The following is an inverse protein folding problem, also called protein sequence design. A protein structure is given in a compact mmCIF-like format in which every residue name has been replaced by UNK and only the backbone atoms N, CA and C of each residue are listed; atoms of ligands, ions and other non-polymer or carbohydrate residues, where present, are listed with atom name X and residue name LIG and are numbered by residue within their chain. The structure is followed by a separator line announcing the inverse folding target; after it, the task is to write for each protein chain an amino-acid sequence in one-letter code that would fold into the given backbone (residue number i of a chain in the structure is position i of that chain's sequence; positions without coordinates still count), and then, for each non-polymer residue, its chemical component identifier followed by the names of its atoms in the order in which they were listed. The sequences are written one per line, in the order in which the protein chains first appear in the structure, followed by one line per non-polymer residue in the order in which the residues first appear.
data_IF_049437396298
#
_entry.id   IF_049437396298
#
_cell.length_a   1.000
_cell.length_b   1.000
_cell.length_c   1.000
_cell.angle_alpha   90.00
_cell.angle_beta   90.00
_cell.angle_gamma   90.00
#
_symmetry.space_group_name_H-M   'P 1'
#
loop_
_entity.id
_entity.type
_entity.pdbx_description
1 polymer ?
#
# COMPACT_ATOMS: atom_id res chain seq x y z
N UNK A 1 59.75 40.60 -8.41
CA UNK A 1 58.47 40.94 -8.78
C UNK A 1 57.90 39.53 -10.15
N UNK A 2 56.91 39.50 -9.78
CA UNK A 2 55.69 38.93 -10.96
C UNK A 2 55.85 38.21 -11.65
N UNK A 3 55.38 37.08 -12.28
CA UNK A 3 53.94 36.90 -12.30
C UNK A 3 54.63 35.01 -12.75
N UNK A 4 53.86 33.88 -11.92
CA UNK A 4 53.59 32.57 -12.37
C UNK A 4 52.56 31.72 -11.98
N UNK A 5 51.60 31.47 -13.36
CA UNK A 5 50.51 30.56 -12.66
C UNK A 5 48.85 30.90 -12.92
N UNK A 6 49.07 31.86 -14.16
CA UNK A 6 47.45 31.37 -14.83
C UNK A 6 47.43 29.57 -14.54
N UNK A 7 46.49 29.00 -14.86
CA UNK A 7 46.19 27.33 -15.27
C UNK A 7 46.10 26.38 -14.14
N UNK A 8 44.47 26.75 -13.36
CA UNK A 8 43.85 25.44 -12.87
C UNK A 8 42.49 25.86 -12.37
N UNK A 9 41.60 26.50 -13.13
CA UNK A 9 40.40 26.76 -12.46
C UNK A 9 39.10 25.77 -13.41
N UNK A 10 39.16 24.96 -14.15
CA UNK A 10 38.07 24.12 -14.94
C UNK A 10 37.91 23.01 -13.97
N UNK A 11 38.69 22.44 -12.93
CA UNK A 11 38.45 21.27 -12.33
C UNK A 11 37.83 21.08 -11.20
N UNK A 12 37.39 22.42 -10.49
CA UNK A 12 36.52 22.56 -9.25
C UNK A 12 35.31 22.78 -9.24
N UNK A 13 34.55 23.42 -10.31
CA UNK A 13 33.41 23.62 -11.24
C UNK A 13 32.83 22.53 -11.60
N UNK A 14 33.72 21.66 -12.53
CA UNK A 14 33.42 20.30 -12.68
C UNK A 14 32.31 19.38 -11.66
N UNK A 15 33.12 19.27 -10.77
CA UNK A 15 32.81 18.83 -9.25
C UNK A 15 31.63 19.01 -8.83
N UNK A 16 31.56 20.03 -8.77
CA UNK A 16 30.16 21.27 -8.04
C UNK A 16 29.19 20.92 -8.97
N UNK A 17 29.75 21.55 -10.11
CA UNK A 17 28.38 20.96 -11.40
C UNK A 17 27.96 19.19 -11.45
N UNK A 18 28.84 18.67 -10.86
CA UNK A 18 28.27 17.24 -11.52
C UNK A 18 27.54 16.77 -10.14
N UNK A 19 27.73 17.50 -8.55
CA UNK A 19 27.42 17.30 -7.43
C UNK A 19 26.03 17.78 -7.43
N UNK A 20 25.70 19.36 -7.93
CA UNK A 20 24.75 19.89 -8.15
C UNK A 20 23.69 19.19 -9.16
N UNK A 21 24.05 18.77 -10.50
CA UNK A 21 23.14 17.86 -11.42
C UNK A 21 22.44 15.97 -10.61
N UNK A 22 23.38 15.46 -9.77
CA UNK A 22 22.88 14.51 -8.64
C UNK A 22 21.94 14.80 -7.76
N UNK A 23 21.64 16.03 -7.17
CA UNK A 23 21.14 16.71 -6.81
C UNK A 23 19.28 16.82 -7.17
N UNK A 24 19.16 16.74 -9.08
CA UNK A 24 18.13 17.12 -9.47
C UNK A 24 17.12 15.84 -9.97
N UNK A 25 17.94 15.01 -9.94
CA UNK A 25 17.13 13.53 -10.01
C UNK A 25 16.29 12.83 -8.62
N UNK A 26 15.46 13.09 -8.12
CA UNK A 26 14.79 12.29 -7.14
C UNK A 26 13.74 11.74 -7.67
N UNK A 27 13.23 10.27 -7.79
CA UNK A 27 12.23 10.03 -8.52
C UNK A 27 10.99 10.73 -7.66
N UNK A 28 9.92 11.38 -8.17
CA UNK A 28 8.58 11.40 -8.05
C UNK A 28 8.16 10.15 -8.27
N UNK A 29 7.63 9.55 -6.87
CA UNK A 29 6.60 8.32 -6.98
C UNK A 29 5.77 8.96 -6.85
N UNK A 30 5.06 8.75 -8.63
CA UNK A 30 3.27 8.63 -8.65
C UNK A 30 2.84 8.17 -7.23
N UNK A 31 2.01 8.80 -6.50
CA UNK A 31 1.15 8.32 -5.72
C UNK A 31 0.15 7.65 -6.24
N UNK A 32 0.40 6.05 -6.46
CA UNK A 32 -0.67 5.39 -6.12
C UNK A 32 -2.24 5.37 -5.63
N UNK A 33 -3.24 6.18 -6.08
CA UNK A 33 -3.73 6.35 -4.92
C UNK A 33 -4.88 5.01 -4.77
N UNK A 34 -5.15 3.99 -3.63
CA UNK A 34 -5.69 2.83 -3.24
C UNK A 34 -6.93 2.87 -3.39
N UNK A 35 -7.61 1.56 -4.33
CA UNK A 35 -9.15 1.57 -4.22
C UNK A 35 -9.07 0.17 -3.47
N UNK A 36 -10.29 0.41 -2.51
CA UNK A 36 -10.57 -0.59 -2.07
C UNK A 36 -11.79 -2.01 -2.95
N UNK A 37 -11.23 -3.11 -2.83
CA UNK A 37 -12.29 -4.01 -3.89
C UNK A 37 -12.41 -5.99 -3.04
N UNK A 38 -13.52 -6.18 -3.22
CA UNK A 38 -13.40 -7.35 -3.06
C UNK A 38 -13.65 -8.28 -4.15
N UNK A 39 -14.05 -9.77 -3.59
CA UNK A 39 -14.27 -11.09 -4.24
C UNK A 39 -15.56 -10.57 -5.00
N UNK A 40 -16.28 -10.95 -5.87
CA UNK A 40 -17.16 -10.88 -6.20
C UNK A 40 -18.39 -11.73 -5.58
N UNK A 41 -18.16 -12.81 -4.76
CA UNK A 41 -19.43 -13.46 -3.92
C UNK A 41 -19.33 -12.30 -2.68
N UNK A 42 -18.75 -11.25 -2.70
CA UNK A 42 -18.71 -10.25 -1.42
C UNK A 42 -20.50 -9.60 -2.19
N UNK A 43 -21.45 -9.28 -1.27
CA UNK A 43 -22.63 -8.73 -2.02
C UNK A 43 -22.60 -7.32 -1.04
N UNK A 44 -21.51 -7.47 0.06
CA UNK A 44 -21.54 -5.55 0.18
C UNK A 44 -20.84 -4.39 -0.75
N UNK A 45 -21.59 -3.64 -1.20
CA UNK A 45 -21.14 -2.75 -2.35
C UNK A 45 -20.86 -1.22 -2.05
N UNK A 46 -20.75 -1.01 -0.60
CA UNK A 46 -19.99 0.04 0.50
C UNK A 46 -19.86 -0.28 1.52
N UNK A 47 -18.62 0.37 2.33
CA UNK A 47 -18.29 0.26 3.58
C UNK A 47 -18.00 1.84 4.05
N UNK A 48 -18.33 1.82 5.49
CA UNK A 48 -17.94 2.97 6.13
C UNK A 48 -16.66 2.72 6.10
N UNK A 49 -15.45 4.08 6.05
CA UNK A 49 -14.51 4.21 7.02
C UNK A 49 -14.16 3.40 8.37
N UNK A 50 -15.17 3.31 9.12
CA UNK A 50 -15.10 2.34 10.35
C UNK A 50 -14.84 1.08 10.01
N UNK A 51 -15.79 0.83 9.32
CA UNK A 51 -15.77 -0.65 9.30
C UNK A 51 -14.47 -1.09 8.29
N UNK A 52 -14.29 -0.58 7.30
CA UNK A 52 -13.30 -0.76 6.76
C UNK A 52 -12.01 -1.09 7.65
N UNK A 53 -11.68 0.21 8.51
CA UNK A 53 -10.69 -0.37 9.39
C UNK A 53 -10.65 -1.18 10.13
N UNK A 54 -12.27 -1.67 10.80
CA UNK A 54 -11.79 -3.02 11.56
C UNK A 54 -12.44 -3.87 10.97
N UNK A 55 -12.02 -4.48 9.37
CA UNK A 55 -11.93 -5.43 9.15
C UNK A 55 -10.30 -5.97 8.93
N UNK A 56 -9.65 -4.08 7.95
CA UNK A 56 -8.20 -4.46 8.10
C UNK A 56 -7.65 -4.74 9.00
N UNK A 57 -8.14 -4.44 10.58
CA UNK A 57 -7.27 -4.68 11.64
C UNK A 57 -7.94 -6.08 12.66
N UNK A 58 -8.67 -6.84 11.92
CA UNK A 58 -9.35 -7.79 12.18
C UNK A 58 -9.94 -7.59 13.47
N UNK A 59 -10.69 -6.24 13.27
CA UNK A 59 -11.92 -6.87 14.52
C UNK A 59 -13.40 -7.02 14.07
N UNK A 60 -13.17 -6.93 13.12
CA UNK A 60 -14.70 -7.21 12.01
C UNK A 60 -13.79 -8.47 11.10
N UNK A 61 -14.61 -9.70 11.49
CA UNK A 61 -14.12 -10.91 10.54
C UNK A 61 -14.79 -11.86 9.99
N UNK A 62 -16.35 -11.19 9.88
CA UNK A 62 -17.26 -11.82 9.46
C UNK A 62 -18.28 -10.72 8.38
N UNK A 63 -18.37 -11.09 7.02
CA UNK A 63 -19.38 -10.28 6.61
C UNK A 63 -20.91 -10.83 6.77
N UNK A 64 -21.37 -9.58 6.47
CA UNK A 64 -23.02 -9.94 7.40
C UNK A 64 -23.89 -11.05 6.83
N UNK A 65 -23.03 -11.77 5.92
CA UNK A 65 -23.82 -12.61 5.34
C UNK A 65 -23.24 -13.82 5.87
N UNK A 66 -22.48 -13.60 7.03
CA UNK A 66 -22.06 -14.75 8.11
C UNK A 66 -20.62 -15.36 7.29
N UNK A 67 -20.15 -15.49 6.32
CA UNK A 67 -18.95 -15.31 5.49
C UNK A 67 -17.39 -14.93 5.99
N UNK A 68 -16.79 -16.04 6.59
CA UNK A 68 -15.14 -15.22 6.56
C UNK A 68 -14.95 -14.21 5.85
N UNK A 69 -14.37 -12.89 6.44
CA UNK A 69 -13.06 -12.11 5.62
C UNK A 69 -11.94 -12.77 5.43
N UNK A 70 -11.00 -12.50 4.41
CA UNK A 70 -10.36 -12.89 3.63
C UNK A 70 -9.31 -11.77 3.67
N UNK A 71 -8.67 -11.25 4.22
CA UNK A 71 -7.75 -9.81 3.83
C UNK A 71 -6.61 -10.27 3.65
N UNK A 72 -6.25 -9.43 2.16
CA UNK A 72 -5.38 -9.63 1.48
C UNK A 72 -4.18 -7.96 1.24
N UNK A 73 -3.26 -7.99 1.51
CA UNK A 73 -2.32 -6.98 1.50
C UNK A 73 -1.08 -7.17 0.30
N UNK A 74 -0.35 -6.07 0.48
CA UNK A 74 0.97 -6.10 -0.14
C UNK A 74 1.80 -6.41 0.99
N UNK A 75 3.37 -6.39 0.72
CA UNK A 75 4.04 -6.42 1.78
C UNK A 75 4.34 -5.08 2.76
N UNK A 76 4.72 -4.92 3.29
CA UNK A 76 4.71 -3.76 4.34
C UNK A 76 5.62 -2.60 3.38
N UNK A 77 6.65 -2.66 2.66
CA UNK A 77 7.28 -2.01 1.87
C UNK A 77 6.73 -1.59 0.31
N UNK A 78 6.08 -2.03 0.46
CA UNK A 78 5.33 -1.76 -1.17
C UNK A 78 4.19 -0.04 -1.34
N UNK A 79 4.65 0.41 -1.90
CA UNK A 79 4.46 1.82 -2.26
C UNK A 79 2.84 1.99 -2.22
N UNK A 80 2.54 1.14 -2.72
CA UNK A 80 0.23 0.96 -2.61
C UNK A 80 0.09 0.46 -1.25
N UNK A 81 0.83 -0.46 -0.69
CA UNK A 81 0.51 -0.12 0.56
C UNK A 81 0.69 0.55 1.94
N UNK A 82 1.86 1.46 1.57
CA UNK A 82 2.33 2.50 2.48
C UNK A 82 1.26 3.77 2.25
N UNK A 83 0.83 3.61 0.91
CA UNK A 83 -0.39 4.70 0.31
C UNK A 83 -2.09 4.29 1.22
N UNK A 84 -2.38 3.27 0.70
CA UNK A 84 -3.11 2.84 1.57
C UNK A 84 -3.33 2.56 3.19
N UNK A 85 -2.38 2.70 3.62
CA UNK A 85 -2.13 2.23 5.27
C UNK A 85 -2.42 3.96 5.70
N UNK A 86 -1.34 4.74 4.93
CA UNK A 86 -1.42 6.21 5.06
C UNK A 86 -2.73 7.14 5.07
N UNK A 87 -3.53 6.75 3.63
CA UNK A 87 -4.35 7.72 2.83
C UNK A 87 -5.64 7.01 3.66
N UNK A 88 -5.54 5.89 3.75
CA UNK A 88 -7.43 5.09 3.60
C UNK A 88 -7.32 4.67 5.51
N UNK A 89 -6.38 3.93 5.83
CA UNK A 89 -6.31 3.72 7.24
C UNK A 89 -5.94 4.51 8.27
N UNK A 90 -5.62 5.63 7.85
CA UNK A 90 -4.85 6.82 8.35
C UNK A 90 -3.97 6.54 9.67
N UNK A 91 -2.65 5.24 9.26
CA UNK A 91 -1.98 4.31 10.19
C UNK A 91 -0.69 3.73 9.43
N UNK A 92 0.04 3.40 10.07
CA UNK A 92 1.61 2.87 9.24
C UNK A 92 1.15 1.68 8.89
N UNK A 93 2.07 0.92 8.06
CA UNK A 93 2.11 -0.20 7.93
C UNK A 93 2.22 -0.88 9.23
N UNK A 94 3.66 -0.81 9.63
CA UNK A 94 3.91 -1.07 10.62
C UNK A 94 2.94 -1.51 11.73
N UNK A 95 2.07 -1.12 12.09
CA UNK A 95 0.94 -0.82 12.91
C UNK A 95 -0.31 -1.99 12.59
N UNK A 96 -0.03 -2.24 11.08
CA UNK A 96 -1.07 -3.12 10.79
C UNK A 96 -0.65 -4.61 11.29
N UNK A 97 0.32 -4.46 10.46
CA UNK A 97 1.27 -6.00 10.87
C UNK A 97 1.51 -5.84 12.29
N UNK A 98 1.95 -5.22 13.25
CA UNK A 98 1.56 -5.53 14.85
C UNK A 98 0.29 -5.78 15.15
N UNK A 99 -0.76 -5.43 14.63
CA UNK A 99 -2.13 -5.39 14.84
C UNK A 99 -2.18 -6.98 14.79
N UNK A 100 -2.25 -7.69 13.41
CA UNK A 100 -2.38 -8.79 12.97
C UNK A 100 -0.97 -9.83 13.65
N UNK A 101 0.03 -9.59 13.97
CA UNK A 101 0.66 -10.11 14.57
C UNK A 101 0.11 -10.58 16.25
N UNK A 102 -0.22 -9.29 17.25
CA UNK A 102 -1.60 -9.74 18.04
C UNK A 102 -2.24 -10.56 17.87
N UNK A 103 -3.09 -10.69 16.93
CA UNK A 103 -3.98 -11.43 16.77
C UNK A 103 -4.23 -12.60 16.50
N UNK A 104 -2.42 -13.32 16.01
CA UNK A 104 -2.38 -14.54 15.25
C UNK A 104 -1.69 -15.08 16.52
N UNK A 105 -0.62 -14.49 17.44
CA UNK A 105 -0.16 -14.83 18.90
C UNK A 105 -1.21 -15.29 19.86
N UNK A 106 -2.36 -14.17 19.94
CA UNK A 106 -3.57 -14.35 20.91
C UNK A 106 -4.01 -15.83 20.38
N UNK A 107 -4.13 -16.52 19.36
CA UNK A 107 -4.44 -18.20 19.24
C UNK A 107 -6.13 -17.95 18.09
N UNK A 108 -6.10 -16.53 17.76
CA UNK A 108 -7.20 -16.24 16.99
C UNK A 108 -6.85 -16.91 15.80
N UNK A 109 -5.70 -17.19 14.87
CA UNK A 109 -5.29 -17.84 13.79
C UNK A 109 -5.76 -17.18 12.94
N UNK A 110 -6.06 -15.66 12.79
CA UNK A 110 -6.39 -15.13 11.56
C UNK A 110 -4.92 -14.10 11.27
N UNK A 111 -4.81 -14.45 9.99
CA UNK A 111 -3.79 -13.68 9.84
C UNK A 111 -3.93 -13.29 8.14
N UNK A 112 -4.13 -11.97 7.51
CA UNK A 112 -3.98 -11.45 6.23
C UNK A 112 -3.45 -12.51 5.50
N UNK A 113 -3.67 -12.53 3.82
CA UNK A 113 -2.56 -13.20 2.96
C UNK A 113 -1.71 -11.90 2.59
N UNK A 114 -0.60 -12.19 2.63
CA UNK A 114 0.73 -11.26 2.07
C UNK A 114 0.94 -12.14 0.40
N UNK A 115 0.64 -10.54 -0.08
CA UNK A 115 1.21 -10.78 -2.07
C UNK A 115 2.55 -9.95 -2.31
N UNK A 116 3.12 -10.97 -2.69
CA UNK A 116 4.46 -10.23 -3.20
C UNK A 116 4.43 -9.16 -4.34
N UNK A 117 3.35 -8.59 -5.24
CA UNK A 117 2.90 -8.12 -6.33
C UNK A 117 1.83 -7.73 -6.01
N UNK A 118 1.23 -6.45 -6.82
CA UNK A 118 -0.47 -5.94 -7.34
C UNK A 118 -0.92 -7.28 -7.72
N UNK A 119 -0.05 -7.87 -8.41
CA UNK A 119 -0.68 -9.00 -9.62
C UNK A 119 -1.11 -9.78 -9.24
N UNK A 120 -0.38 -10.63 -7.96
CA UNK A 120 -1.08 -11.75 -6.96
C UNK A 120 -1.79 -11.40 -5.95
N UNK A 121 -2.13 -10.04 -5.82
CA UNK A 121 -2.62 -9.43 -4.57
C UNK A 121 -4.31 -9.85 -5.33
N UNK A 122 -4.48 -9.31 -6.52
CA UNK A 122 -5.87 -9.48 -7.70
C UNK A 122 -6.27 -10.92 -7.87
N UNK A 123 -5.01 -11.71 -8.27
CA UNK A 123 -5.29 -13.51 -8.07
C UNK A 123 -6.02 -13.47 -6.84
N UNK A 124 -5.45 -13.28 -5.39
CA UNK A 124 -5.84 -13.72 -4.53
C UNK A 124 -7.24 -13.34 -4.29
N UNK A 125 -7.74 -12.08 -4.15
CA UNK A 125 -8.63 -12.02 -4.26
C UNK A 125 -10.23 -12.29 -4.97
N UNK A 126 -9.49 -12.30 -6.13
CA UNK A 126 -10.51 -13.52 -7.22
C UNK A 126 -10.65 -14.61 -7.20
N UNK A 127 -9.72 -15.29 -6.72
CA UNK A 127 -9.57 -16.92 -6.38
C UNK A 127 -10.33 -17.28 -4.57
N UNK A 128 -10.54 -16.39 -4.23
CA UNK A 128 -10.66 -16.55 -2.75
C UNK A 128 -12.27 -15.30 -1.84
N UNK A 129 -13.29 -16.55 -2.17
CA UNK A 129 -14.39 -16.30 -2.04
C UNK A 129 -14.09 -15.42 -0.60
N UNK A 130 -15.11 -14.03 -0.04
CA UNK A 130 -15.31 -13.62 0.87
C UNK A 130 -13.68 -12.59 1.14
N UNK A 131 -12.63 -12.60 0.27
CA UNK A 131 -11.46 -11.96 0.32
C UNK A 131 -11.96 -10.50 -0.26
N UNK A 132 -11.17 -9.54 0.88
CA UNK A 132 -10.96 -7.79 0.96
C UNK A 132 -9.52 -7.42 0.27
N UNK A 133 -9.71 -6.55 -0.81
CA UNK A 133 -8.06 -6.11 -0.57
C UNK A 133 -7.91 -4.27 -0.67
N UNK A 134 -7.00 -4.28 -1.73
CA UNK A 134 -7.10 -3.10 -2.49
C UNK A 134 -5.97 -2.88 -3.83
N UNK A 135 -6.41 -1.74 -4.34
CA UNK A 135 -5.51 -1.71 -5.89
C UNK A 135 -5.19 -0.74 -6.14
N UNK A 136 -4.06 -0.70 -6.79
CA UNK A 136 -3.77 1.09 -7.58
C UNK A 136 -4.96 1.69 -8.69
N UNK A 137 -5.52 2.95 -8.12
CA UNK A 137 -6.24 3.30 -9.65
C UNK A 137 -5.66 3.43 -10.90
N UNK A 138 -6.76 2.89 -11.54
CA UNK A 138 -6.62 2.54 -13.02
C UNK A 138 -6.33 1.09 -13.53
N UNK A 139 -6.26 0.17 -12.90
CA UNK A 139 -7.00 -1.24 -12.43
C UNK A 139 -7.84 -1.93 -13.17
N UNK A 140 -8.22 -2.67 -14.35
CA UNK A 140 -9.48 -3.22 -15.11
C UNK A 140 -9.21 -4.44 -13.77
N UNK A 141 -10.43 -5.26 -13.51
CA UNK A 141 -10.33 -6.36 -12.42
C UNK A 141 -11.98 -6.52 -12.59
N UNK A 142 -11.88 -8.24 -12.37
CA UNK A 142 -13.19 -8.87 -12.57
C UNK A 142 -13.34 -8.91 -10.74
N UNK A 143 -12.98 -8.28 -9.96
CA UNK A 143 -13.62 -8.20 -8.58
C UNK A 143 -14.14 -7.16 -8.24
N UNK A 144 -14.94 -7.08 -7.26
CA UNK A 144 -16.13 -5.96 -7.26
C UNK A 144 -15.16 -4.61 -6.03
N UNK A 145 -15.70 -3.55 -7.35
CA UNK A 145 -15.30 -2.23 -6.34
C UNK A 145 -15.82 -1.77 -5.18
N UNK A 146 -15.27 -1.31 -3.75
CA UNK A 146 -15.92 -1.30 -2.71
C UNK A 146 -16.18 0.55 -2.56
N UNK A 147 -17.26 1.16 -2.44
CA UNK A 147 -17.19 2.20 -2.67
C UNK A 147 -17.30 2.76 -1.02
N UNK A 148 -16.08 3.37 -0.55
CA UNK A 148 -16.00 3.70 0.80
C UNK A 148 -16.44 4.98 0.98
N UNK A 149 -17.43 4.88 1.83
CA UNK A 149 -18.35 6.22 2.70
C UNK A 149 -17.53 6.98 3.65
N UNK A 150 -17.11 8.03 3.01
CA UNK A 150 -16.56 9.36 4.81
C UNK A 150 -17.82 8.86 5.93
N UNK A 151 -17.97 8.81 6.72
CA UNK A 151 -19.27 8.86 7.53
C UNK A 151 -19.01 10.40 8.02
#
# INVERSE_FOLDING_TARGET
MKRIRALTSNSEYSALVLSMLFLACSPVALAQQAVVVANASVDTTSLTQSELRQIFTGHKQYWSNGEKIHVVVLEDEHGLHKAFCRETLHMFPYQLSRLWDQLTYSGQGVTPARAASQAKLIELIESTPGAIGYIGNGKVIEARQIEVRER
#
